data_IF_951014180504
#
_entry.id   IF_951014180504
#
_cell.length_a   1.000
_cell.length_b   1.000
_cell.length_c   1.000
_cell.angle_alpha   90.00
_cell.angle_beta   90.00
_cell.angle_gamma   90.00
#
_symmetry.space_group_name_H-M   'P 1'
#
loop_
_entity.id
_entity.type
_entity.pdbx_description
1 polymer ?
#
# COMPACT_ATOMS: atom_id res chain seq x y z
N UNK A 1 -9.49 29.74 4.91
CA UNK A 1 -8.50 29.30 3.75
C UNK A 1 -8.90 28.15 3.40
N UNK A 2 -9.10 28.05 2.17
CA UNK A 2 -9.97 26.94 0.97
C UNK A 2 -8.98 26.10 1.15
N UNK A 3 -9.31 24.93 1.35
CA UNK A 3 -8.87 23.24 1.18
C UNK A 3 -8.38 22.97 0.37
N UNK A 4 -7.07 22.32 -0.04
CA UNK A 4 -6.42 22.41 -1.65
C UNK A 4 -6.59 20.90 -1.45
N UNK A 5 -7.28 20.09 -2.79
CA UNK A 5 -7.40 18.89 -3.31
C UNK A 5 -6.05 18.20 -3.81
N UNK A 6 -6.08 16.99 -3.33
CA UNK A 6 -5.14 15.63 -3.39
C UNK A 6 -4.19 16.14 -4.87
N UNK A 7 -5.50 15.88 -5.91
CA UNK A 7 -5.37 15.96 -6.90
C UNK A 7 -4.59 17.41 -7.83
N UNK A 8 -4.47 18.07 -6.99
CA UNK A 8 -3.57 19.55 -7.57
C UNK A 8 -2.62 19.61 -7.11
N UNK A 9 -1.68 18.84 -5.92
CA UNK A 9 -0.71 18.96 -5.46
C UNK A 9 0.15 18.97 -6.30
N UNK A 10 1.65 19.82 -6.92
CA UNK A 10 2.40 19.69 -7.85
C UNK A 10 3.71 19.44 -6.68
N UNK A 11 4.97 18.82 -7.45
CA UNK A 11 6.07 18.83 -7.00
C UNK A 11 7.18 20.33 -6.52
N UNK A 12 7.23 20.43 -5.64
CA UNK A 12 7.94 21.59 -4.98
C UNK A 12 7.30 22.64 -4.63
N UNK A 13 5.85 22.66 -5.18
CA UNK A 13 4.80 23.80 -5.18
C UNK A 13 4.36 24.09 -3.13
N UNK A 14 4.48 25.03 -3.00
CA UNK A 14 3.56 25.49 -1.46
C UNK A 14 2.18 24.71 -1.38
N UNK A 15 2.29 23.77 -0.74
CA UNK A 15 1.33 22.77 -0.09
C UNK A 15 0.42 23.94 0.84
N UNK A 16 -0.62 23.85 0.36
CA UNK A 16 -1.96 24.46 1.50
C UNK A 16 -2.40 23.22 2.34
N UNK A 17 -3.38 23.92 3.39
CA UNK A 17 -3.86 23.01 4.19
C UNK A 17 -4.83 21.81 3.33
N UNK A 18 -4.60 20.45 3.76
CA UNK A 18 -5.24 19.16 3.26
C UNK A 18 -6.15 18.74 4.39
N UNK A 19 -7.10 17.98 4.35
CA UNK A 19 -8.15 17.31 5.05
C UNK A 19 -7.98 16.05 4.60
N UNK A 20 -7.72 15.17 5.40
CA UNK A 20 -7.67 13.64 4.84
C UNK A 20 -8.11 12.52 5.97
N UNK A 21 -8.05 11.30 5.38
CA UNK A 21 -7.63 10.42 6.03
C UNK A 21 -7.02 9.08 5.57
N UNK A 22 -6.10 8.97 7.14
CA UNK A 22 -5.13 7.52 6.60
C UNK A 22 -5.60 6.08 6.30
N UNK A 23 -5.28 5.54 4.93
CA UNK A 23 -6.42 4.47 4.32
C UNK A 23 -5.57 3.54 5.06
N UNK A 24 -4.19 3.64 5.01
CA UNK A 24 -2.91 2.41 5.27
C UNK A 24 -1.81 3.42 5.85
N UNK A 25 -1.00 2.42 6.69
CA UNK A 25 0.60 3.33 6.61
C UNK A 25 1.29 1.86 7.45
N UNK A 26 2.52 1.65 6.80
CA UNK A 26 3.55 0.80 7.24
C UNK A 26 5.12 1.31 7.21
N UNK A 27 5.48 0.70 8.31
CA UNK A 27 7.32 0.68 8.13
C UNK A 27 7.95 0.08 7.12
N UNK A 28 8.53 1.12 6.22
CA UNK A 28 9.90 0.06 5.29
C UNK A 28 10.56 -0.12 5.57
N UNK A 29 11.47 -1.26 5.46
CA UNK A 29 12.39 -1.56 5.61
C UNK A 29 13.82 -1.19 4.55
N UNK A 30 14.81 -1.84 5.02
CA UNK A 30 16.08 -1.47 4.37
C UNK A 30 15.86 -3.35 4.05
N UNK A 31 16.29 -3.39 2.20
CA UNK A 31 17.01 -4.59 1.74
C UNK A 31 18.34 -5.04 2.32
N UNK A 32 18.47 -6.34 2.99
CA UNK A 32 19.88 -7.00 3.41
C UNK A 32 19.31 -8.19 4.31
N UNK A 33 20.62 -8.47 4.74
CA UNK A 33 20.60 -9.39 5.75
C UNK A 33 19.75 -9.12 7.06
N UNK A 34 20.17 -7.54 7.48
CA UNK A 34 19.65 -7.15 8.87
C UNK A 34 18.38 -6.08 8.52
N UNK A 35 17.47 -5.84 7.83
CA UNK A 35 16.59 -4.90 7.40
C UNK A 35 16.62 -3.73 8.74
N UNK A 36 16.58 -2.53 8.32
CA UNK A 36 16.26 -1.62 9.35
C UNK A 36 15.76 -0.76 8.64
N UNK A 37 14.30 -0.22 9.31
CA UNK A 37 13.26 1.10 9.38
C UNK A 37 14.22 1.94 8.76
N UNK A 38 13.38 2.53 7.61
CA UNK A 38 14.14 3.55 6.87
C UNK A 38 12.82 4.90 6.43
N UNK A 39 11.94 4.59 6.80
CA UNK A 39 10.32 5.52 6.09
C UNK A 39 9.46 4.37 7.40
N UNK A 40 8.24 5.37 7.72
CA UNK A 40 6.97 4.88 7.71
C UNK A 40 5.98 5.63 6.27
N UNK A 41 5.61 5.23 5.73
CA UNK A 41 4.82 5.16 4.50
C UNK A 41 3.34 5.40 4.81
N UNK A 42 2.42 6.08 3.94
CA UNK A 42 1.29 5.82 4.52
C UNK A 42 0.52 6.23 3.10
N UNK A 43 -0.90 5.88 2.63
CA UNK A 43 -1.64 5.92 1.64
C UNK A 43 -2.99 6.73 2.64
N UNK A 44 -3.04 8.29 1.96
CA UNK A 44 -3.74 8.86 2.39
C UNK A 44 -4.97 9.51 1.21
N UNK A 45 -6.56 9.78 1.61
CA UNK A 45 -6.87 10.14 0.77
C UNK A 45 -7.87 11.37 1.21
N UNK A 46 -8.26 12.19 0.49
CA UNK A 46 -9.23 13.43 0.68
C UNK A 46 -10.53 13.19 0.60
N UNK A 47 -11.54 14.52 0.52
CA UNK A 47 -12.70 14.24 0.42
C UNK A 47 -13.10 13.63 -1.02
N UNK A 48 -12.54 14.20 -1.81
CA UNK A 48 -12.81 14.00 -3.47
C UNK A 48 -12.58 12.35 -3.40
N UNK A 49 -11.82 11.86 -3.04
CA UNK A 49 -11.20 10.02 -3.16
C UNK A 49 -9.83 10.16 -3.92
N UNK A 50 -9.35 11.30 -3.96
CA UNK A 50 -8.14 11.64 -4.62
C UNK A 50 -7.26 10.77 -3.43
N UNK A 51 -6.34 10.16 -3.84
CA UNK A 51 -5.19 9.35 -3.24
C UNK A 51 -3.82 9.94 -3.22
N UNK A 52 -2.86 10.41 -2.50
CA UNK A 52 -1.47 10.61 -2.80
C UNK A 52 -0.54 9.40 -1.34
N UNK A 53 0.78 9.38 -1.47
CA UNK A 53 1.30 8.53 -0.89
C UNK A 53 1.98 9.79 -0.46
N UNK A 54 2.21 9.03 1.04
CA UNK A 54 2.98 10.12 1.88
C UNK A 54 4.25 9.23 2.68
N UNK A 55 5.36 9.66 3.10
CA UNK A 55 6.70 9.29 3.46
C UNK A 55 7.22 10.03 4.16
N UNK A 56 7.54 9.62 5.53
CA UNK A 56 8.72 10.41 6.66
C UNK A 56 10.04 9.42 6.44
N UNK A 57 11.05 10.43 7.09
CA UNK A 57 11.73 9.47 7.39
C UNK A 57 12.30 8.72 8.79
N UNK A 58 13.12 7.96 8.77
CA UNK A 58 13.44 6.92 9.96
C UNK A 58 13.67 7.75 11.35
N UNK A 59 14.22 9.05 11.38
CA UNK A 59 13.98 9.57 12.58
C UNK A 59 13.05 9.94 13.18
N UNK A 60 11.90 9.50 12.29
CA UNK A 60 10.61 10.79 12.55
C UNK A 60 9.65 9.64 13.10
N UNK A 61 9.97 8.32 12.46
CA UNK A 61 9.19 7.18 12.66
C UNK A 61 8.03 7.38 13.64
N UNK A 62 8.78 7.52 14.69
CA UNK A 62 8.31 7.06 16.31
C UNK A 62 7.05 8.08 16.60
N UNK A 63 7.50 9.33 16.33
CA UNK A 63 6.94 10.69 16.28
C UNK A 63 5.19 10.86 15.18
N UNK A 64 5.43 9.98 14.14
CA UNK A 64 3.98 10.10 13.33
C UNK A 64 3.65 8.84 13.73
N UNK A 65 4.18 7.47 14.47
CA UNK A 65 3.15 6.28 15.06
C UNK A 65 2.39 6.80 16.13
N UNK A 66 2.83 8.02 16.96
CA UNK A 66 1.71 8.59 18.11
C UNK A 66 1.21 9.73 17.51
N UNK A 67 0.78 10.31 16.56
CA UNK A 67 0.39 10.82 15.88
C UNK A 67 -0.50 10.99 14.87
N UNK A 68 -0.82 9.63 14.27
CA UNK A 68 -1.47 9.45 13.12
C UNK A 68 -1.59 7.19 13.62
N UNK A 69 -2.78 7.38 13.13
CA UNK A 69 -3.92 6.79 13.20
C UNK A 69 -4.42 5.78 11.79
N UNK A 70 -4.45 4.60 11.69
CA UNK A 70 -5.18 4.21 10.29
C UNK A 70 -6.86 4.24 10.56
N UNK A 71 -7.48 4.62 9.93
CA UNK A 71 -9.07 5.19 9.47
C UNK A 71 -9.60 6.42 10.24
N UNK A 72 -8.37 6.74 10.68
CA UNK A 72 -8.85 8.26 11.36
C UNK A 72 -8.61 9.63 10.65
N UNK A 73 -9.03 10.48 10.24
CA UNK A 73 -9.18 11.94 9.65
C UNK A 73 -8.12 12.76 10.34
N UNK A 74 -7.80 13.39 9.58
CA UNK A 74 -6.90 14.83 10.11
C UNK A 74 -6.42 16.06 8.98
N UNK A 75 -6.43 17.10 9.45
CA UNK A 75 -6.33 18.33 8.87
C UNK A 75 -4.47 18.15 9.01
N UNK A 76 -3.99 18.64 7.80
CA UNK A 76 -2.21 18.43 7.68
C UNK A 76 -1.91 20.08 6.95
N UNK A 77 -1.00 20.59 7.50
CA UNK A 77 -0.49 21.28 6.96
C UNK A 77 1.12 22.05 7.10
N UNK A 78 2.22 22.52 6.36
CA UNK A 78 3.65 22.35 6.72
C UNK A 78 4.79 21.69 6.09
N UNK A 79 3.51 20.52 5.42
CA UNK A 79 4.24 19.36 4.79
C UNK A 79 4.87 20.34 3.34
N UNK A 80 5.87 18.80 2.78
CA UNK A 80 6.66 18.81 2.02
C UNK A 80 6.13 18.34 0.36
N UNK A 81 5.76 18.76 -0.64
CA UNK A 81 5.60 18.07 -1.62
C UNK A 81 6.74 18.02 -2.82
N UNK A 82 6.93 16.30 -2.80
CA UNK A 82 8.34 16.43 -3.73
C UNK A 82 7.95 15.58 -5.18
N UNK A 83 8.95 15.20 -6.00
CA UNK A 83 8.20 14.02 -7.32
C UNK A 83 8.32 12.85 -5.99
N UNK A 84 7.15 12.09 -6.88
CA UNK A 84 7.40 10.48 -6.48
C UNK A 84 8.57 9.95 -6.70
N UNK A 85 8.87 8.65 -6.67
CA UNK A 85 9.84 7.60 -7.20
C UNK A 85 9.45 6.92 -8.54
N UNK A 86 10.85 7.02 -8.63
CA UNK A 86 10.76 7.00 -10.72
C UNK A 86 9.97 5.27 -10.61
N UNK A 87 10.27 4.66 -9.52
CA UNK A 87 9.97 3.04 -9.34
C UNK A 87 9.31 2.57 -8.57
N UNK A 88 8.28 1.97 -8.50
CA UNK A 88 7.37 1.04 -7.01
C UNK A 88 6.67 2.10 -6.83
N UNK A 89 5.91 2.87 -7.50
CA UNK A 89 4.84 4.23 -6.51
C UNK A 89 4.04 2.96 -6.54
N UNK A 90 3.40 3.69 -5.26
CA UNK A 90 2.36 2.94 -4.42
C UNK A 90 1.06 3.73 -4.88
N UNK A 91 0.54 4.75 -5.74
CA UNK A 91 -0.10 5.27 -6.08
C UNK A 91 0.48 6.45 -7.32
N UNK A 92 0.11 6.33 -8.47
CA UNK A 92 -0.16 6.61 -9.64
C UNK A 92 0.08 8.24 -9.79
N UNK A 93 0.57 8.73 -8.76
CA UNK A 93 0.49 10.26 -8.59
C UNK A 93 2.07 11.00 -9.13
N UNK A 94 1.81 11.74 -9.87
CA UNK A 94 2.97 13.01 -10.23
C UNK A 94 4.32 13.60 -8.62
N UNK A 95 3.68 13.14 -7.62
CA UNK A 95 4.27 13.92 -6.15
C UNK A 95 3.70 13.05 -5.23
N UNK A 96 4.31 12.62 -4.42
CA UNK A 96 4.40 12.54 -2.92
C UNK A 96 4.33 13.53 -1.86
N UNK A 97 3.98 13.27 -0.51
CA UNK A 97 4.13 13.98 0.22
C UNK A 97 5.54 13.56 1.50
N UNK A 98 6.34 14.58 2.02
CA UNK A 98 7.11 14.78 2.98
C UNK A 98 6.38 14.82 3.88
N UNK A 99 6.19 13.91 5.17
CA UNK A 99 6.04 15.27 6.51
C UNK A 99 7.79 14.97 6.83
N UNK A 100 7.53 16.15 7.96
CA UNK A 100 8.68 16.26 9.36
C UNK A 100 7.76 17.07 10.39
N UNK A 101 8.72 16.90 11.23
CA UNK A 101 8.13 17.30 12.55
C UNK A 101 7.52 18.95 12.53
N UNK A 102 8.04 19.64 11.70
CA UNK A 102 7.62 21.34 11.52
C UNK A 102 5.87 20.87 10.37
N UNK A 103 5.70 19.72 10.29
CA UNK A 103 4.30 20.02 9.98
C UNK A 103 3.02 19.47 11.24
N UNK A 104 2.17 20.18 11.07
CA UNK A 104 1.05 20.41 11.88
C UNK A 104 0.13 19.36 11.45
N UNK A 105 -0.60 18.41 12.23
CA UNK A 105 -1.50 17.31 11.97
C UNK A 105 -2.15 17.65 13.14
N UNK A 106 -4.04 17.96 12.52
CA UNK A 106 -5.00 18.25 14.10
C UNK A 106 -5.99 16.98 13.33
N UNK A 107 -6.48 16.44 14.80
CA UNK A 107 -7.12 15.22 14.23
C UNK A 107 -8.90 15.80 14.01
N UNK A 108 -9.65 15.60 13.19
CA UNK A 108 -10.95 15.95 12.71
C UNK A 108 -11.67 14.92 13.72
N UNK A 109 -12.39 15.17 14.33
CA UNK A 109 -13.29 14.63 15.01
C UNK A 109 -14.73 14.25 14.55
N UNK A 110 -15.02 15.35 13.63
CA UNK A 110 -16.67 15.40 13.11
C UNK A 110 -16.27 15.74 11.45
N UNK A 111 -15.80 14.87 10.97
CA UNK A 111 -16.02 15.35 9.06
C UNK A 111 -17.68 15.81 8.81
N UNK A 112 -17.76 16.78 7.97
CA UNK A 112 -19.24 17.08 7.62
C UNK A 112 -19.42 16.49 6.62
N UNK A 113 -18.07 15.82 5.32
CA UNK A 113 -18.37 15.08 4.53
C UNK A 113 -17.92 13.71 4.45
N UNK A 114 -18.47 12.38 4.40
CA UNK A 114 -17.79 11.39 4.57
C UNK A 114 -16.55 11.34 3.71
N UNK A 115 -15.44 11.43 3.80
CA UNK A 115 -13.95 10.73 3.35
C UNK A 115 -13.93 9.37 3.39
N UNK A 116 -13.53 8.84 1.88
CA UNK A 116 -13.09 7.18 2.05
C UNK A 116 -12.55 6.80 2.94
N UNK A 117 -12.98 5.47 3.44
CA UNK A 117 -11.99 4.66 4.41
C UNK A 117 -10.61 3.79 4.04
N UNK A 118 -11.05 3.47 2.57
CA UNK A 118 -10.07 2.84 1.92
C UNK A 118 -9.98 3.17 0.92
N UNK A 119 -8.59 3.02 0.05
CA UNK A 119 -8.46 3.20 -1.26
C UNK A 119 -7.49 2.28 -1.90
N UNK A 120 -7.98 2.04 -3.57
CA UNK A 120 -7.12 0.66 -4.37
C UNK A 120 -7.30 1.72 -5.56
N UNK A 121 -6.18 1.17 -6.06
CA UNK A 121 -5.78 1.46 -7.60
C UNK A 121 -6.23 0.45 -8.33
N UNK A 122 -7.85 -0.83 -8.66
CA UNK A 122 -7.89 -1.69 -8.72
C UNK A 122 -7.74 -2.33 -9.88
N UNK A 123 -7.31 -2.84 -10.82
CA UNK A 123 -6.88 -3.48 -12.35
C UNK A 123 -7.67 -4.68 -12.37
N UNK A 124 -8.04 -4.53 -13.78
CA UNK A 124 -8.54 -6.25 -13.91
C UNK A 124 -7.34 -7.21 -14.30
N UNK A 125 -7.72 -8.55 -13.71
CA UNK A 125 -6.80 -9.81 -14.01
C UNK A 125 -6.17 -9.60 -15.42
N UNK A 126 -7.23 -9.96 -16.18
CA UNK A 126 -6.88 -9.73 -17.46
C UNK A 126 -5.79 -8.91 -18.24
N UNK A 127 -5.89 -7.26 -17.65
CA UNK A 127 -4.78 -6.17 -17.25
C UNK A 127 -3.43 -6.90 -17.15
N UNK A 128 -3.28 -7.89 -16.26
CA UNK A 128 -2.25 -7.99 -15.10
C UNK A 128 -0.65 -8.06 -16.58
N UNK A 129 -0.90 -8.75 -17.42
CA UNK A 129 -0.06 -9.19 -18.70
C UNK A 129 0.75 -7.49 -18.61
N UNK A 130 0.03 -6.26 -19.07
CA UNK A 130 0.83 -5.54 -19.35
C UNK A 130 1.85 -4.56 -17.59
N UNK A 131 1.67 -5.25 -16.68
CA UNK A 131 2.69 -5.26 -15.46
C UNK A 131 3.73 -5.93 -15.26
N UNK A 132 3.43 -6.77 -16.04
CA UNK A 132 4.54 -7.83 -16.10
C UNK A 132 6.04 -7.31 -15.88
N UNK A 133 6.89 -6.82 -15.10
CA UNK A 133 8.06 -6.91 -14.63
C UNK A 133 7.85 -5.41 -15.19
N UNK A 134 7.02 -4.94 -15.32
CA UNK A 134 7.08 -2.92 -15.32
C UNK A 134 6.97 -2.82 -13.68
N UNK A 135 7.91 -2.19 -13.10
CA UNK A 135 7.81 -2.24 -11.92
C UNK A 135 7.66 -0.43 -11.43
N UNK A 136 7.29 -0.08 -12.51
CA UNK A 136 7.05 1.46 -12.33
C UNK A 136 5.93 1.87 -11.16
N UNK A 137 5.24 1.61 -11.39
CA UNK A 137 3.94 1.39 -10.43
C UNK A 137 3.05 -0.05 -9.91
N UNK A 138 3.25 0.10 -8.89
CA UNK A 138 2.35 -1.33 -8.20
C UNK A 138 1.20 -1.40 -8.11
N UNK A 139 0.43 -2.80 -8.35
CA UNK A 139 -0.85 -3.23 -8.75
C UNK A 139 -1.24 -3.63 -7.88
N UNK A 140 -2.75 -3.10 -7.79
CA UNK A 140 -3.83 -3.79 -6.73
C UNK A 140 -4.58 -4.55 -7.35
N UNK A 141 -5.49 -5.65 -6.96
CA UNK A 141 -6.45 -6.35 -7.41
C UNK A 141 -7.18 -6.61 -6.28
N UNK A 142 -8.47 -7.36 -6.74
CA UNK A 142 -9.29 -7.76 -6.00
C UNK A 142 -9.94 -8.93 -6.24
N UNK A 143 -10.29 -10.38 -5.58
CA UNK A 143 -11.09 -11.24 -5.74
C UNK A 143 -11.19 -12.01 -4.70
N UNK A 144 -12.24 -13.45 -5.02
CA UNK A 144 -12.49 -14.40 -4.45
C UNK A 144 -11.29 -15.71 -4.01
N UNK A 145 -11.14 -15.63 -2.47
CA UNK A 145 -9.80 -16.35 -2.16
C UNK A 145 -10.27 -18.03 -2.46
N UNK A 146 -10.01 -18.43 -3.48
CA UNK A 146 -10.09 -19.69 -3.51
C UNK A 146 -9.78 -20.67 -3.43
N UNK A 147 -7.99 -20.78 -2.85
CA UNK A 147 -7.13 -21.50 -2.17
C UNK A 147 -6.01 -20.46 -1.32
N UNK A 148 -5.85 -21.46 -0.61
CA UNK A 148 -4.56 -21.14 0.65
C UNK A 148 -3.82 -22.29 0.46
N UNK A 149 -2.78 -22.02 -0.38
CA UNK A 149 -1.75 -22.83 0.42
C UNK A 149 -0.71 -23.09 1.38
N UNK A 150 -0.56 -24.20 2.00
CA UNK A 150 0.78 -23.63 3.59
C UNK A 150 1.56 -23.24 3.21
N UNK A 151 2.34 -22.18 4.25
CA UNK A 151 3.76 -21.62 4.50
C UNK A 151 4.86 -22.76 4.14
N UNK A 152 5.64 -22.28 2.77
CA UNK A 152 6.64 -22.93 2.74
C UNK A 152 8.10 -22.25 3.01
N UNK A 153 9.02 -23.08 3.51
CA UNK A 153 10.41 -22.25 4.16
C UNK A 153 11.29 -22.41 2.84
N UNK A 154 12.07 -21.56 2.55
CA UNK A 154 12.65 -21.08 1.37
C UNK A 154 14.16 -20.75 1.97
N UNK A 155 15.50 -21.45 1.20
CA UNK A 155 17.01 -20.84 1.74
C UNK A 155 17.01 -20.33 0.37
N UNK A 156 16.96 -18.98 0.61
CA UNK A 156 17.80 -18.28 -0.83
C UNK A 156 18.94 -17.65 -0.76
N UNK A 157 19.81 -17.78 -1.70
CA UNK A 157 21.11 -17.19 -1.54
C UNK A 157 21.69 -18.55 -0.61
N UNK A 158 21.67 -19.52 -0.07
CA UNK A 158 22.29 -20.12 0.67
C UNK A 158 22.74 -19.93 2.24
N UNK A 159 21.49 -18.67 2.82
CA UNK A 159 22.42 -18.01 3.57
C UNK A 159 21.16 -17.70 4.46
N UNK A 160 19.82 -16.88 3.19
CA UNK A 160 18.59 -16.46 4.26
C UNK A 160 17.48 -17.35 3.83
N UNK A 161 16.88 -17.75 5.14
CA UNK A 161 15.29 -18.60 5.10
C UNK A 161 14.69 -17.57 5.31
N UNK A 162 13.97 -17.83 4.10
CA UNK A 162 12.36 -16.86 4.00
C UNK A 162 11.07 -17.81 4.18
N UNK A 163 9.98 -17.27 4.70
CA UNK A 163 8.99 -17.56 4.22
C UNK A 163 8.24 -17.37 3.04
N UNK A 164 7.27 -18.20 2.48
CA UNK A 164 6.33 -18.00 1.49
C UNK A 164 4.81 -18.68 1.80
N UNK A 165 4.07 -17.89 0.90
CA UNK A 165 2.51 -18.68 1.00
C UNK A 165 2.01 -18.41 -0.36
N UNK A 166 1.54 -18.97 -0.67
CA UNK A 166 0.56 -18.83 -2.24
C UNK A 166 -0.89 -18.47 -2.20
N UNK A 167 -1.59 -17.85 -2.89
CA UNK A 167 -2.96 -17.88 -2.65
C UNK A 167 -3.32 -17.61 -4.02
N UNK A 168 -4.47 -18.57 -4.25
CA UNK A 168 -5.56 -18.54 -5.33
C UNK A 168 -6.48 -17.21 -5.32
N UNK A 169 -6.44 -16.36 -6.44
CA UNK A 169 -7.80 -15.37 -6.05
C UNK A 169 -8.60 -15.77 -7.67
N UNK A 170 -9.95 -15.55 -7.92
CA UNK A 170 -10.65 -15.92 -8.80
C UNK A 170 -11.74 -14.14 -9.02
N UNK A 171 -11.74 -13.70 -10.04
CA UNK A 171 -12.80 -12.79 -10.20
C UNK A 171 -14.08 -13.69 -10.60
N UNK A 172 -14.74 -12.69 -11.24
CA UNK A 172 -16.06 -12.94 -11.75
C UNK A 172 -16.58 -12.92 -12.84
N UNK A 173 -15.28 -13.17 -13.67
CA UNK A 173 -15.23 -14.27 -14.78
C UNK A 173 -14.69 -15.17 -14.87
N UNK A 174 -14.30 -15.82 -13.80
CA UNK A 174 -13.35 -16.92 -14.05
C UNK A 174 -12.12 -17.20 -14.07
N UNK A 175 -11.66 -15.90 -13.83
CA UNK A 175 -9.56 -15.80 -13.95
C UNK A 175 -9.31 -15.93 -13.25
N UNK A 176 -8.23 -17.21 -12.68
CA UNK A 176 -7.46 -17.32 -11.65
C UNK A 176 -6.39 -16.08 -12.00
N UNK A 177 -5.57 -15.49 -10.58
CA UNK A 177 -4.36 -15.66 -10.34
C UNK A 177 -4.02 -16.09 -9.50
N UNK A 178 -2.93 -16.62 -8.94
CA UNK A 178 -1.92 -16.66 -8.50
C UNK A 178 -1.00 -15.63 -7.57
N UNK A 179 -0.91 -15.66 -5.89
CA UNK A 179 -0.34 -14.36 -5.66
C UNK A 179 0.46 -14.87 -4.26
N UNK A 180 1.77 -14.33 -4.05
CA UNK A 180 2.69 -15.11 -3.34
C UNK A 180 2.88 -14.05 -2.54
N UNK A 181 2.92 -14.37 -1.48
CA UNK A 181 2.84 -13.35 -0.04
C UNK A 181 4.83 -13.80 0.63
N UNK A 182 5.47 -13.15 0.95
CA UNK A 182 6.70 -13.72 1.26
C UNK A 182 6.91 -12.82 3.23
N UNK A 183 8.18 -13.62 3.27
CA UNK A 183 8.20 -13.04 5.01
C UNK A 183 7.42 -12.92 5.94
N UNK A 184 7.17 -11.91 6.64
CA UNK A 184 6.22 -11.38 7.65
C UNK A 184 4.98 -11.44 7.10
N UNK A 185 4.58 -10.83 5.64
CA UNK A 185 3.19 -10.84 5.02
C UNK A 185 2.46 -12.42 4.89
N UNK A 186 3.20 -13.58 4.58
CA UNK A 186 3.13 -14.77 4.61
C UNK A 186 2.50 -15.16 5.99
N UNK A 187 3.16 -14.77 7.50
CA UNK A 187 3.12 -15.07 8.41
C UNK A 187 1.96 -14.35 8.95
N UNK A 188 1.52 -13.81 8.77
CA UNK A 188 0.63 -12.51 9.33
C UNK A 188 -0.90 -12.61 8.88
N UNK A 189 -0.77 -13.14 7.53
CA UNK A 189 -2.17 -13.91 6.56
C UNK A 189 -2.62 -14.90 7.39
N UNK A 190 -1.85 -16.03 7.91
CA UNK A 190 -2.43 -16.98 8.93
C UNK A 190 -3.33 -16.13 10.06
N UNK A 191 -2.70 -15.10 10.50
CA UNK A 191 -3.32 -14.28 11.78
C UNK A 191 -4.16 -13.31 11.44
N UNK A 192 -4.39 -13.30 10.15
CA UNK A 192 -5.24 -12.20 9.73
C UNK A 192 -7.22 -12.51 10.31
N UNK A 193 -7.51 -14.19 10.86
CA UNK A 193 -8.66 -14.55 10.98
C UNK A 193 -9.47 -15.02 10.02
N UNK A 194 -9.11 -15.18 8.40
CA UNK A 194 -9.99 -15.54 7.40
C UNK A 194 -10.38 -16.78 7.50
N UNK A 195 -10.03 -17.98 8.09
CA UNK A 195 -10.85 -18.66 8.16
C UNK A 195 -12.43 -18.83 8.92
N UNK A 196 -12.36 -17.52 9.99
CA UNK A 196 -13.56 -17.52 10.81
C UNK A 196 -14.53 -16.94 9.78
N UNK A 197 -13.91 -16.48 8.99
CA UNK A 197 -14.79 -15.57 8.01
C UNK A 197 -15.83 -16.48 6.89
N UNK A 198 -17.48 -16.27 7.02
CA UNK A 198 -17.96 -16.77 5.81
C UNK A 198 -17.68 -16.93 4.60
N UNK A 199 -17.39 -17.83 3.72
CA UNK A 199 -17.27 -18.14 2.17
C UNK A 199 -18.36 -17.38 1.80
N UNK A 200 -18.42 -16.86 0.65
CA UNK A 200 -17.00 -16.88 -0.06
C UNK A 200 -16.50 -15.27 0.84
N UNK A 201 -15.17 -15.61 0.27
CA UNK A 201 -13.94 -14.71 1.05
C UNK A 201 -13.45 -13.92 0.28
N UNK A 202 -13.38 -12.31 -0.54
CA UNK A 202 -13.17 -11.87 -0.89
C UNK A 202 -12.31 -10.83 -0.30
N UNK A 203 -11.43 -10.80 -0.67
CA UNK A 203 -9.92 -9.96 -0.82
C UNK A 203 -9.24 -8.51 -1.54
N UNK A 204 -9.02 -7.79 -1.25
CA UNK A 204 -8.23 -7.04 -2.00
C UNK A 204 -6.88 -6.92 -1.51
N UNK A 205 -5.77 -6.84 -2.47
CA UNK A 205 -4.33 -6.86 -2.31
C UNK A 205 -3.47 -5.84 -2.63
N UNK A 206 -2.67 -5.24 -2.28
CA UNK A 206 -2.34 -4.03 -2.83
C UNK A 206 -1.07 -3.87 -2.95
N UNK A 207 -0.30 -3.22 -3.98
CA UNK A 207 1.02 -2.98 -3.80
C UNK A 207 1.67 -3.51 -4.44
N UNK A 208 1.35 -4.54 -5.85
CA UNK A 208 1.76 -6.12 -6.22
C UNK A 208 2.88 -5.91 -6.95
N UNK A 209 3.79 -6.53 -6.99
CA UNK A 209 4.61 -6.86 -8.10
C UNK A 209 4.31 -7.60 -9.15
N UNK A 210 4.08 -7.52 -10.34
CA UNK A 210 3.88 -8.39 -11.31
C UNK A 210 4.71 -8.98 -12.29
N UNK A 211 5.39 -10.37 -12.13
CA UNK A 211 6.25 -11.13 -12.88
C UNK A 211 5.75 -12.33 -14.04
N UNK A 212 6.23 -13.19 -14.41
CA UNK A 212 5.87 -14.87 -14.78
C UNK A 212 6.57 -15.39 -13.64
N UNK A 213 5.64 -16.30 -13.34
CA UNK A 213 6.75 -17.39 -13.00
C UNK A 213 6.47 -18.62 -14.08
N UNK A 214 7.28 -19.36 -14.11
CA UNK A 214 7.01 -20.80 -15.03
C UNK A 214 6.84 -20.51 -16.41
N UNK A 215 7.08 -19.21 -17.08
CA UNK A 215 7.36 -18.49 -18.44
C UNK A 215 5.54 -18.68 -19.03
N UNK A 216 3.98 -19.05 -18.63
CA UNK A 216 2.59 -19.00 -18.73
C UNK A 216 1.97 -17.99 -17.71
N UNK A 217 2.36 -18.21 -16.29
CA UNK A 217 1.63 -17.52 -15.28
C UNK A 217 1.95 -16.08 -14.84
N UNK A 218 0.73 -15.07 -14.72
CA UNK A 218 1.36 -13.84 -13.91
C UNK A 218 1.02 -14.19 -12.67
N UNK A 219 2.26 -14.00 -12.08
CA UNK A 219 1.99 -14.12 -10.36
C UNK A 219 2.47 -13.17 -10.18
N UNK A 220 1.40 -12.27 -8.86
CA UNK A 220 1.70 -11.13 -8.29
C UNK A 220 2.38 -11.04 -6.98
N UNK A 221 3.86 -10.75 -6.55
CA UNK A 221 4.24 -10.62 -5.14
C UNK A 221 4.31 -9.65 -4.35
N UNK A 222 3.81 -9.79 -3.59
CA UNK A 222 4.20 -8.71 -1.83
C UNK A 222 5.46 -8.95 -1.64
#
# INVERSE_FOLDING_TARGET
MELMPIRLLMPYQPGSKLEIRVCRMWVTKSIGENPQPTSLDCVIVDKQGDAIHVTTNARDIQYFLNHLRVGDAYEINKYRVVHNRASNKVIPHAAIIELNQKTTIVPVLKTTEEIPMQWFNLIELEQLHERIDRDVELTDIFGCLTAVQPIEELTIQRTRITKKRNLNLENIRGETVRVTLWGETATNFEDSGYQSLPPPIFIALTSLKVKKYLGYTSTCFI
#
